data_IF_280125733385
#
_entry.id   IF_280125733385
#
_cell.length_a   1.000
_cell.length_b   1.000
_cell.length_c   1.000
_cell.angle_alpha   90.00
_cell.angle_beta   90.00
_cell.angle_gamma   90.00
#
_symmetry.space_group_name_H-M   'P 1'
#
loop_
_entity.id
_entity.type
_entity.pdbx_description
1 polymer ?
#
# COMPACT_ATOMS: atom_id res chain seq x y z
N UNK A 1 -13.33 79.15 42.60
CA UNK A 1 -13.67 77.80 41.58
C UNK A 1 -14.94 78.15 40.98
N UNK A 2 -16.46 79.16 41.56
CA UNK A 2 -17.31 79.56 40.57
C UNK A 2 -17.29 80.37 39.41
N UNK A 3 -16.22 81.30 39.23
CA UNK A 3 -15.58 81.67 38.00
C UNK A 3 -15.12 81.27 36.92
N UNK A 4 -14.13 80.16 37.26
CA UNK A 4 -13.82 79.47 35.86
C UNK A 4 -15.40 78.60 35.56
N UNK A 5 -16.47 78.18 36.67
CA UNK A 5 -17.44 77.90 35.31
C UNK A 5 -18.31 78.97 34.87
N UNK A 6 -18.70 80.30 34.86
CA UNK A 6 -19.33 81.29 34.26
C UNK A 6 -18.37 81.78 33.27
N UNK A 7 -17.13 81.59 33.23
CA UNK A 7 -16.36 81.76 32.21
C UNK A 7 -16.56 80.63 30.97
N UNK A 8 -16.60 79.67 31.31
CA UNK A 8 -16.78 78.29 30.90
C UNK A 8 -18.22 78.28 29.85
N UNK A 9 -19.22 78.71 30.71
CA UNK A 9 -20.65 78.96 30.53
C UNK A 9 -21.03 79.84 29.30
N UNK A 10 -20.11 81.38 29.83
CA UNK A 10 -20.13 82.37 28.75
C UNK A 10 -19.26 82.32 27.45
N UNK A 11 -18.04 81.22 27.22
CA UNK A 11 -17.77 80.79 26.16
C UNK A 11 -18.52 80.19 25.15
N UNK A 12 -19.01 79.14 26.16
CA UNK A 12 -20.13 78.29 25.45
C UNK A 12 -21.27 78.85 24.63
N UNK A 13 -21.67 79.78 25.44
CA UNK A 13 -22.42 80.99 25.02
C UNK A 13 -22.41 82.08 23.45
N UNK A 14 -21.67 82.29 24.10
CA UNK A 14 -20.61 82.52 22.75
C UNK A 14 -20.15 82.62 21.39
N UNK A 15 -19.69 81.09 21.36
CA UNK A 15 -19.53 79.76 20.34
C UNK A 15 -20.56 79.49 20.27
N UNK A 16 -22.14 79.19 20.61
CA UNK A 16 -22.98 79.00 20.32
C UNK A 16 -24.21 79.89 19.29
N UNK A 17 -24.18 80.90 19.79
CA UNK A 17 -24.53 82.38 19.17
C UNK A 17 -23.32 82.78 18.05
N UNK A 18 -22.71 82.41 17.65
CA UNK A 18 -21.58 82.29 16.49
C UNK A 18 -22.04 81.15 15.65
N UNK A 19 -22.01 79.95 15.98
CA UNK A 19 -22.24 79.02 14.78
C UNK A 19 -23.68 79.28 14.59
N UNK A 20 -24.92 79.42 15.11
CA UNK A 20 -26.24 79.69 14.90
C UNK A 20 -26.12 81.02 13.89
N UNK A 21 -25.47 82.41 14.33
CA UNK A 21 -25.69 82.84 13.19
C UNK A 21 -24.95 82.74 12.14
N UNK A 22 -23.74 82.09 11.93
CA UNK A 22 -23.45 81.41 10.89
C UNK A 22 -24.05 80.78 10.23
N UNK A 23 -25.01 79.73 10.79
CA UNK A 23 -25.65 78.56 9.90
C UNK A 23 -27.32 78.56 9.78
N UNK A 24 -27.83 79.74 10.22
CA UNK A 24 -29.05 80.52 10.36
C UNK A 24 -29.72 81.82 9.89
N UNK A 25 -28.20 82.34 9.88
CA UNK A 25 -28.42 83.84 9.52
C UNK A 25 -28.92 85.02 11.01
N UNK A 26 -29.71 83.92 12.20
CA UNK A 26 -29.77 84.59 13.30
C UNK A 26 -29.16 84.45 14.55
N UNK A 27 -28.67 85.06 15.29
CA UNK A 27 -28.29 84.62 16.71
C UNK A 27 -28.64 84.24 17.58
N UNK A 28 -30.04 84.58 17.98
CA UNK A 28 -31.22 84.16 19.13
C UNK A 28 -31.57 82.87 18.79
N UNK A 29 -31.99 82.41 17.25
CA UNK A 29 -32.86 81.33 17.37
C UNK A 29 -33.65 80.53 18.50
N UNK A 30 -34.59 79.94 18.65
CA UNK A 30 -34.80 79.28 19.72
C UNK A 30 -34.74 77.73 19.64
N UNK A 31 -34.85 77.60 18.20
CA UNK A 31 -34.61 76.47 17.37
C UNK A 31 -33.77 76.09 17.36
N UNK A 32 -33.02 75.14 17.39
CA UNK A 32 -31.28 73.99 17.59
C UNK A 32 -31.63 73.44 16.31
N UNK A 33 -31.14 74.18 14.59
CA UNK A 33 -31.28 73.07 13.90
C UNK A 33 -30.02 71.85 14.08
N UNK A 34 -29.16 72.41 14.59
CA UNK A 34 -28.41 71.23 14.85
C UNK A 34 -28.00 69.98 15.92
N UNK A 35 -29.80 70.33 16.87
CA UNK A 35 -30.20 69.41 17.41
C UNK A 35 -30.77 67.91 16.62
N UNK A 36 -31.74 68.85 15.54
CA UNK A 36 -32.53 67.54 14.69
C UNK A 36 -31.51 66.50 13.92
N UNK A 37 -30.21 67.35 13.50
CA UNK A 37 -29.54 66.59 12.94
C UNK A 37 -28.81 65.74 13.36
N UNK A 38 -28.27 66.45 14.99
CA UNK A 38 -27.41 65.34 15.96
C UNK A 38 -28.34 63.97 16.38
N UNK A 39 -29.58 64.22 16.30
CA UNK A 39 -30.26 63.25 16.97
C UNK A 39 -30.99 62.27 15.61
N UNK A 40 -30.95 62.63 14.25
CA UNK A 40 -31.13 61.91 13.35
C UNK A 40 -30.02 61.26 12.97
N UNK A 41 -28.64 61.65 13.22
CA UNK A 41 -27.46 60.87 12.77
C UNK A 41 -27.06 59.98 13.60
N UNK A 42 -27.70 60.18 14.96
CA UNK A 42 -27.33 59.26 15.69
C UNK A 42 -28.24 57.63 15.54
N UNK A 43 -29.72 58.26 15.33
CA UNK A 43 -30.99 57.49 15.29
C UNK A 43 -30.71 56.22 13.85
N UNK A 44 -29.87 57.17 12.85
CA UNK A 44 -29.52 56.52 11.43
C UNK A 44 -28.32 55.50 11.49
N UNK A 45 -27.29 55.92 13.04
CA UNK A 45 -26.28 54.99 12.96
C UNK A 45 -26.86 53.70 14.19
N UNK A 46 -27.59 53.74 14.89
CA UNK A 46 -28.36 53.02 15.38
C UNK A 46 -29.32 51.82 15.15
N UNK A 47 -29.81 52.48 13.55
CA UNK A 47 -30.36 51.56 12.96
C UNK A 47 -29.55 51.02 12.13
N UNK A 48 -28.50 51.39 11.39
CA UNK A 48 -27.81 50.54 10.64
C UNK A 48 -26.83 49.28 12.08
N UNK A 49 -26.39 49.68 12.95
CA UNK A 49 -26.20 48.82 14.17
C UNK A 49 -27.07 47.98 14.12
N UNK A 50 -28.77 48.10 14.40
CA UNK A 50 -29.45 47.21 14.93
C UNK A 50 -29.66 46.32 13.48
N UNK A 51 -29.73 47.06 12.06
CA UNK A 51 -29.71 45.65 11.13
C UNK A 51 -28.75 45.58 10.88
N UNK A 52 -27.48 45.54 10.77
CA UNK A 52 -26.31 44.69 11.16
C UNK A 52 -26.23 43.48 11.91
N UNK A 53 -26.89 43.92 13.04
CA UNK A 53 -26.73 42.88 14.13
C UNK A 53 -27.79 41.93 13.88
N UNK A 54 -28.53 42.11 13.11
CA UNK A 54 -30.03 40.88 12.88
C UNK A 54 -29.41 40.27 11.62
N UNK A 55 -28.74 40.94 10.68
CA UNK A 55 -28.42 40.41 9.55
C UNK A 55 -27.70 39.61 9.88
N UNK A 56 -26.08 39.98 10.45
CA UNK A 56 -25.21 38.96 11.11
C UNK A 56 -25.77 37.88 11.64
N UNK A 57 -26.88 37.79 12.31
CA UNK A 57 -27.23 36.88 13.42
C UNK A 57 -28.44 36.36 12.35
N UNK A 58 -28.93 36.41 11.53
CA UNK A 58 -29.40 35.44 10.76
C UNK A 58 -28.43 35.05 9.76
N UNK A 59 -27.89 35.50 9.03
CA UNK A 59 -26.40 34.80 8.45
C UNK A 59 -26.03 33.52 9.36
N UNK A 60 -25.69 33.76 10.95
CA UNK A 60 -25.04 33.02 10.96
C UNK A 60 -26.30 31.73 11.60
N UNK A 61 -27.55 31.57 11.31
CA UNK A 61 -28.50 31.02 11.74
C UNK A 61 -28.74 30.24 10.33
N UNK A 62 -28.98 31.07 9.40
CA UNK A 62 -29.25 30.26 8.10
C UNK A 62 -28.12 30.53 6.78
N UNK A 63 -27.49 29.47 7.38
CA UNK A 63 -25.91 29.47 6.21
C UNK A 63 -26.76 29.83 4.54
N UNK A 64 -26.53 30.19 4.10
CA UNK A 64 -26.82 30.25 2.82
C UNK A 64 -26.99 28.80 1.85
N UNK A 65 -27.69 27.75 1.37
CA UNK A 65 -27.21 26.89 0.97
C UNK A 65 -25.84 26.82 0.01
N UNK A 66 -25.62 25.48 0.22
CA UNK A 66 -23.89 25.73 -0.46
C UNK A 66 -24.40 25.07 -1.88
N UNK A 67 -23.69 25.74 -2.82
CA UNK A 67 -23.62 25.47 -4.47
C UNK A 67 -22.25 25.16 -4.94
N UNK A 68 -22.49 23.99 -5.91
CA UNK A 68 -21.62 23.56 -7.29
C UNK A 68 -21.20 22.61 -6.36
N UNK A 69 -21.91 21.68 -5.54
CA UNK A 69 -21.49 20.68 -4.46
C UNK A 69 -21.42 19.73 -5.40
N UNK A 70 -21.86 19.46 -6.61
CA UNK A 70 -21.40 18.13 -8.16
C UNK A 70 -20.44 18.55 -9.20
N UNK A 71 -19.40 19.34 -8.45
CA UNK A 71 -18.22 19.66 -9.07
C UNK A 71 -17.28 18.56 -8.75
N UNK A 72 -16.45 18.21 -10.34
CA UNK A 72 -15.73 16.85 -10.16
C UNK A 72 -14.36 17.28 -9.05
N UNK A 73 -14.03 16.54 -8.16
CA UNK A 73 -12.97 16.55 -7.52
C UNK A 73 -12.98 17.14 -6.12
N UNK A 74 -14.92 17.28 -5.91
CA UNK A 74 -15.15 17.64 -4.84
C UNK A 74 -15.77 16.68 -3.53
N UNK A 75 -15.36 16.33 -2.69
CA UNK A 75 -15.52 15.30 -1.43
C UNK A 75 -16.66 16.30 -0.68
N UNK A 76 -18.01 16.25 -0.78
CA UNK A 76 -19.41 16.36 0.35
C UNK A 76 -19.53 15.62 1.29
N UNK A 77 -19.27 16.18 2.39
CA UNK A 77 -19.71 15.79 4.06
C UNK A 77 -20.76 16.28 4.56
N UNK A 78 -21.49 15.49 4.67
CA UNK A 78 -22.91 15.75 5.60
C UNK A 78 -22.68 15.49 6.97
N UNK A 79 -22.73 16.97 7.88
CA UNK A 79 -22.41 17.31 9.03
C UNK A 79 -23.62 16.57 9.48
N UNK A 80 -24.54 16.62 9.67
CA UNK A 80 -25.61 15.49 10.48
C UNK A 80 -25.46 14.04 10.29
N UNK A 81 -25.00 13.59 9.52
CA UNK A 81 -24.40 12.33 8.89
C UNK A 81 -23.67 11.32 9.11
N UNK A 82 -22.39 12.49 9.09
CA UNK A 82 -20.97 11.87 8.13
C UNK A 82 -20.86 10.94 7.41
N UNK A 83 -22.15 11.06 6.17
CA UNK A 83 -22.05 10.57 5.15
C UNK A 83 -21.12 11.50 4.06
N UNK A 84 -20.52 10.56 3.45
CA UNK A 84 -19.59 11.24 2.44
C UNK A 84 -20.23 10.89 1.11
N UNK A 85 -20.60 12.13 0.11
CA UNK A 85 -21.01 12.16 -1.03
C UNK A 85 -20.02 12.75 -1.49
N UNK A 86 -20.23 11.98 -3.68
CA UNK A 86 -19.56 12.09 -4.37
C UNK A 86 -20.28 12.11 -5.21
N UNK A 87 -19.61 13.51 -6.84
CA UNK A 87 -20.56 13.88 -8.12
C UNK A 87 -20.36 12.37 -8.90
N UNK A 88 -21.13 12.11 -9.41
CA UNK A 88 -21.76 11.35 -10.06
C UNK A 88 -22.85 11.83 -11.60
N UNK A 89 -22.44 10.95 -12.22
CA UNK A 89 -23.10 11.02 -13.81
C UNK A 89 -24.27 12.15 -13.55
N UNK A 90 -24.52 12.90 -14.74
CA UNK A 90 -25.48 13.58 -14.54
C UNK A 90 -25.76 14.74 -13.62
N UNK A 91 -25.27 15.44 -12.50
CA UNK A 91 -24.72 16.16 -11.81
C UNK A 91 -25.46 15.90 -10.25
N UNK A 92 -25.67 14.50 -10.41
CA UNK A 92 -26.04 13.99 -8.74
C UNK A 92 -25.03 13.84 -7.98
N UNK A 93 -25.51 13.53 -6.44
CA UNK A 93 -24.81 12.97 -5.51
C UNK A 93 -24.68 12.00 -5.26
N UNK A 94 -23.89 10.93 -5.12
CA UNK A 94 -23.46 9.73 -4.90
C UNK A 94 -22.56 9.23 -3.45
N UNK A 95 -24.44 9.07 -2.52
CA UNK A 95 -23.45 8.73 -0.96
C UNK A 95 -22.47 7.55 -0.90
N UNK A 96 -21.40 7.41 -0.40
CA UNK A 96 -20.36 6.54 -0.42
C UNK A 96 -20.43 5.87 0.85
N UNK A 97 -19.85 4.42 0.93
CA UNK A 97 -19.90 3.49 1.98
C UNK A 97 -19.25 3.87 2.81
N UNK A 98 -18.04 4.56 2.88
CA UNK A 98 -17.16 5.19 3.44
C UNK A 98 -16.43 6.06 3.12
N UNK A 99 -15.46 7.25 3.52
CA UNK A 99 -14.60 7.98 3.77
C UNK A 99 -13.46 7.49 2.18
N UNK A 100 -12.70 6.22 2.56
CA UNK A 100 -11.48 5.59 1.46
C UNK A 100 -12.45 5.12 0.40
N UNK A 101 -13.76 4.88 0.02
CA UNK A 101 -14.37 4.73 -1.31
C UNK A 101 -14.96 6.09 -1.84
N UNK A 102 -15.39 7.01 -1.12
CA UNK A 102 -15.24 8.10 -1.53
C UNK A 102 -13.98 8.85 -2.14
N UNK A 103 -12.95 8.75 -1.35
CA UNK A 103 -11.34 9.17 -2.36
C UNK A 103 -11.01 8.41 -3.79
N UNK A 104 -11.50 7.11 -3.45
CA UNK A 104 -11.26 5.70 -4.38
C UNK A 104 -11.98 6.56 -5.85
N UNK A 105 -13.29 6.82 -5.71
CA UNK A 105 -14.06 7.05 -6.82
C UNK A 105 -13.90 8.70 -6.98
N UNK A 106 -13.19 9.51 -6.30
CA UNK A 106 -13.16 10.97 -6.71
C UNK A 106 -11.86 10.87 -7.92
N UNK A 107 -10.88 9.79 -8.02
CA UNK A 107 -9.52 9.57 -8.76
C UNK A 107 -8.78 10.65 -9.15
N UNK A 108 -8.77 11.41 -8.03
CA UNK A 108 -8.15 12.74 -8.43
C UNK A 108 -7.40 13.44 -6.96
N UNK A 109 -6.48 14.42 -7.17
CA UNK A 109 -5.59 15.00 -6.13
C UNK A 109 -4.97 16.23 -6.60
N UNK A 110 -5.37 17.50 -5.79
CA UNK A 110 -5.93 17.56 -4.22
C UNK A 110 -7.84 17.34 -4.71
N UNK A 111 -8.39 16.49 -3.25
CA UNK A 111 -9.51 16.76 -3.25
C UNK A 111 -9.71 17.82 -2.40
N UNK A 112 -11.00 18.04 -2.90
CA UNK A 112 -11.53 19.99 -2.13
C UNK A 112 -12.83 19.03 -1.41
N UNK A 113 -12.77 18.95 0.33
CA UNK A 113 -13.56 18.42 0.75
C UNK A 113 -14.35 20.00 1.71
N UNK A 114 -15.80 19.67 1.04
CA UNK A 114 -16.49 20.29 1.55
C UNK A 114 -17.67 20.11 2.82
N UNK A 115 -18.31 20.27 4.15
CA UNK A 115 -18.95 19.80 4.99
C UNK A 115 -20.21 20.98 4.97
N UNK A 116 -21.29 20.00 4.64
CA UNK A 116 -22.43 20.52 4.44
C UNK A 116 -23.64 20.26 5.65
N UNK A 117 -24.65 20.78 6.07
CA UNK A 117 -25.86 20.18 6.30
C UNK A 117 -26.57 19.95 5.77
N UNK A 118 -27.87 18.54 5.50
CA UNK A 118 -28.35 18.17 4.77
C UNK A 118 -29.25 18.96 4.11
N UNK A 119 -29.97 20.08 4.65
CA UNK A 119 -30.62 21.07 3.82
C UNK A 119 -30.31 21.42 2.65
N UNK A 120 -28.52 21.29 2.38
CA UNK A 120 -28.20 22.00 1.25
C UNK A 120 -28.09 20.75 0.47
N UNK A 121 -27.88 19.45 0.75
CA UNK A 121 -28.20 18.25 -0.14
C UNK A 121 -29.37 17.91 -0.53
N UNK A 122 -30.65 18.70 -0.05
CA UNK A 122 -32.03 18.86 -0.74
C UNK A 122 -32.00 18.95 -2.09
N UNK A 123 -30.96 20.25 -2.67
CA UNK A 123 -31.20 20.79 -3.79
C UNK A 123 -30.18 19.82 -4.89
N UNK A 124 -29.95 18.53 -4.81
CA UNK A 124 -29.17 17.58 -5.76
C UNK A 124 -30.30 16.51 -5.10
N UNK A 125 -30.10 15.72 -6.61
CA UNK A 125 -30.82 14.47 -7.13
C UNK A 125 -29.79 13.74 -6.36
N UNK A 126 -29.94 12.83 -5.62
CA UNK A 126 -29.53 11.86 -4.99
C UNK A 126 -28.65 10.16 -5.78
N UNK A 127 -28.18 9.90 -6.48
CA UNK A 127 -27.56 8.98 -6.81
C UNK A 127 -27.39 7.47 -6.61
N UNK A 128 -27.20 6.78 -6.44
CA UNK A 128 -27.28 4.88 -6.00
C UNK A 128 -25.82 5.43 -4.96
N UNK A 129 -26.03 4.40 -4.06
CA UNK A 129 -24.59 4.10 -3.54
C UNK A 129 -23.37 3.11 -3.86
N UNK A 130 -22.89 3.89 -3.56
CA UNK A 130 -21.17 3.39 -4.18
C UNK A 130 -20.40 3.06 -3.09
N UNK A 131 -19.02 1.91 -3.84
CA UNK A 131 -18.33 1.57 -2.61
C UNK A 131 -17.86 0.42 -2.32
N UNK A 132 -16.76 0.03 -1.55
CA UNK A 132 -16.70 -1.31 -1.15
C UNK A 132 -16.70 -1.56 0.17
N UNK A 133 -18.08 -2.56 0.72
CA UNK A 133 -18.26 -2.73 2.19
C UNK A 133 -16.80 -3.17 2.64
N UNK A 134 -16.91 -2.87 3.99
CA UNK A 134 -15.42 -3.43 5.11
C UNK A 134 -14.42 -2.19 4.67
N UNK A 135 -14.17 -1.22 3.81
CA UNK A 135 -13.34 -0.25 3.88
C UNK A 135 -13.12 0.41 5.31
N UNK A 136 -11.95 1.12 5.86
CA UNK A 136 -11.90 2.20 7.04
C UNK A 136 -12.25 3.43 6.95
N UNK A 137 -13.24 3.79 7.68
CA UNK A 137 -13.69 5.52 7.43
C UNK A 137 -12.51 6.27 7.78
N UNK A 138 -11.75 6.10 8.65
CA UNK A 138 -10.35 7.08 8.50
C UNK A 138 -9.19 6.18 7.68
N UNK A 139 -8.86 7.08 7.28
CA UNK A 139 -7.43 6.65 6.59
C UNK A 139 -6.52 7.24 7.34
N UNK A 140 -5.38 6.42 7.76
CA UNK A 140 -3.92 6.91 7.99
C UNK A 140 -3.58 8.20 7.33
N UNK A 141 -3.05 9.05 8.14
CA UNK A 141 -1.62 9.82 7.27
C UNK A 141 -0.80 9.16 6.84
N UNK A 142 -0.13 9.51 5.40
CA UNK A 142 1.37 9.52 5.06
C UNK A 142 2.61 8.94 6.17
N UNK A 143 2.36 9.88 6.96
CA UNK A 143 3.47 9.69 7.90
C UNK A 143 3.32 8.38 9.25
N UNK A 144 2.02 8.16 9.30
CA UNK A 144 1.36 6.62 9.79
C UNK A 144 1.28 5.45 8.42
N UNK A 145 1.71 5.65 7.37
CA UNK A 145 1.93 4.50 6.79
C UNK A 145 2.75 3.20 7.34
N UNK A 146 2.62 2.22 7.43
CA UNK A 146 3.27 1.31 8.07
C UNK A 146 4.47 1.12 6.46
N UNK A 147 5.69 1.54 6.44
CA UNK A 147 6.23 1.42 5.32
C UNK A 147 7.42 0.39 4.69
N UNK A 148 6.93 -0.56 5.87
CA UNK A 148 7.76 -2.07 5.69
C UNK A 148 8.91 -2.61 6.61
N UNK A 149 9.37 -3.63 6.52
CA UNK A 149 9.15 -4.72 5.84
C UNK A 149 7.81 -5.36 5.84
N UNK A 150 7.33 -5.83 5.08
CA UNK A 150 6.16 -6.87 5.29
C UNK A 150 6.56 -8.12 4.59
N UNK A 151 6.23 -9.09 5.65
CA UNK A 151 6.33 -10.48 5.77
C UNK A 151 4.87 -11.41 5.79
N UNK A 152 4.56 -12.25 5.30
CA UNK A 152 3.66 -13.36 4.68
C UNK A 152 4.55 -14.26 5.30
N UNK A 153 4.25 -15.05 6.96
CA UNK A 153 4.58 -15.93 7.33
C UNK A 153 3.87 -17.49 7.42
N UNK A 154 4.66 -18.50 7.56
CA UNK A 154 3.64 -19.71 7.26
C UNK A 154 4.39 -20.33 8.46
N UNK A 155 3.78 -21.37 9.05
CA UNK A 155 4.14 -22.06 10.67
C UNK A 155 2.70 -22.89 10.92
N UNK A 156 3.17 -24.17 11.17
CA UNK A 156 1.72 -24.97 11.69
C UNK A 156 0.35 -24.97 10.65
N UNK A 157 0.88 -24.93 9.42
CA UNK A 157 -0.03 -24.75 8.46
C UNK A 157 -0.75 -23.01 8.74
N UNK A 158 -0.92 -22.32 9.80
CA UNK A 158 -1.08 -20.71 9.44
C UNK A 158 -0.50 -20.11 8.81
N UNK A 159 -1.65 -18.83 8.27
CA UNK A 159 -1.00 -17.68 7.27
C UNK A 159 -0.86 -16.35 8.18
N UNK A 160 0.44 -15.85 8.53
CA UNK A 160 0.18 -14.77 9.24
C UNK A 160 0.87 -13.88 8.42
N UNK A 161 0.42 -12.71 8.33
CA UNK A 161 0.89 -11.67 7.85
C UNK A 161 1.41 -10.47 9.19
N UNK A 162 2.68 -9.76 8.97
CA UNK A 162 3.48 -9.45 9.73
C UNK A 162 4.15 -7.48 9.08
N UNK A 163 3.29 -6.81 9.44
CA UNK A 163 3.35 -4.99 8.78
C UNK A 163 4.89 -4.83 10.05
N UNK A 164 5.37 -4.17 9.19
CA UNK A 164 6.55 -2.75 9.70
C UNK A 164 7.70 -3.43 10.66
N UNK A 165 7.71 -4.87 10.81
CA UNK A 165 8.48 -5.50 11.43
C UNK A 165 9.47 -6.67 11.08
N UNK A 166 10.64 -7.13 11.28
CA UNK A 166 11.32 -7.63 11.02
C UNK A 166 11.02 -9.31 11.31
N UNK A 167 10.67 -9.94 11.07
CA UNK A 167 9.99 -11.34 11.26
C UNK A 167 11.38 -12.43 12.03
N UNK A 168 12.82 -11.47 11.97
CA UNK A 168 13.64 -12.26 11.97
C UNK A 168 14.07 -13.66 11.21
N UNK A 169 14.95 -14.42 11.41
CA UNK A 169 14.95 -15.62 11.03
C UNK A 169 16.53 -15.57 9.63
N UNK A 170 16.76 -16.64 9.14
CA UNK A 170 17.80 -16.22 8.27
C UNK A 170 17.81 -16.51 7.15
N UNK A 171 17.67 -15.50 6.05
CA UNK A 171 17.25 -15.20 4.50
C UNK A 171 18.14 -16.55 3.64
N UNK A 172 17.10 -16.87 2.77
CA UNK A 172 17.76 -17.66 1.64
C UNK A 172 19.06 -16.97 1.18
N UNK A 173 20.05 -17.81 0.39
CA UNK A 173 20.84 -17.01 -0.64
C UNK A 173 20.61 -17.94 -2.05
N UNK A 174 20.81 -17.07 -3.42
CA UNK A 174 20.71 -17.34 -4.11
C UNK A 174 21.30 -18.95 -4.63
N UNK A 175 22.17 -19.65 -3.81
CA UNK A 175 22.41 -20.79 -3.60
C UNK A 175 21.50 -21.84 -3.08
N UNK A 176 20.48 -21.34 -2.28
CA UNK A 176 19.59 -22.47 -1.80
C UNK A 176 18.18 -22.01 -1.94
N UNK A 177 17.38 -22.90 -1.91
CA UNK A 177 16.39 -23.63 -2.27
C UNK A 177 15.34 -23.86 -1.41
N UNK A 178 13.95 -23.84 -1.14
CA UNK A 178 12.98 -24.97 -0.30
C UNK A 178 12.12 -25.20 -0.97
N UNK A 179 11.85 -26.99 -0.50
CA UNK A 179 10.61 -27.52 -1.83
C UNK A 179 9.89 -27.52 -0.94
N UNK A 180 8.82 -27.05 -1.52
CA UNK A 180 7.34 -27.16 -0.94
C UNK A 180 6.17 -27.78 -1.65
N UNK A 181 5.42 -28.33 -1.22
CA UNK A 181 4.04 -29.16 -1.65
C UNK A 181 2.70 -28.17 -0.83
N UNK A 182 1.64 -28.14 -1.90
CA UNK A 182 0.62 -27.09 -1.71
C UNK A 182 -0.48 -28.24 -2.30
N UNK A 183 -2.04 -27.75 -1.79
CA UNK A 183 -3.01 -27.92 -2.94
C UNK A 183 -3.11 -26.93 -4.23
N UNK A 184 -2.18 -28.19 -4.99
CA UNK A 184 -2.09 -27.75 -6.69
C UNK A 184 -0.57 -27.89 -6.95
N UNK A 185 -0.16 -28.60 -6.34
CA UNK A 185 1.44 -29.43 -6.75
C UNK A 185 2.19 -29.09 -5.96
N UNK A 186 3.60 -29.26 -6.25
CA UNK A 186 4.69 -29.22 -5.85
C UNK A 186 5.56 -28.24 -6.54
N UNK A 187 6.13 -27.67 -5.59
CA UNK A 187 7.28 -26.67 -5.67
C UNK A 187 8.37 -26.02 -5.58
N UNK A 188 9.46 -25.32 -6.10
CA UNK A 188 10.76 -24.92 -6.00
C UNK A 188 10.65 -23.82 -5.30
N UNK A 189 11.09 -23.20 -4.00
CA UNK A 189 10.86 -21.98 -3.36
C UNK A 189 12.59 -21.44 -3.90
N UNK A 190 12.53 -20.44 -4.34
CA UNK A 190 13.73 -19.65 -5.10
C UNK A 190 13.64 -18.49 -5.32
N UNK A 191 14.64 -17.68 -5.07
CA UNK A 191 14.76 -15.69 -5.01
C UNK A 191 13.76 -15.51 -4.75
N UNK A 192 12.81 -15.89 -4.04
CA UNK A 192 11.86 -15.34 -3.66
C UNK A 192 10.39 -15.26 -4.69
N UNK A 193 10.70 -16.51 -5.25
CA UNK A 193 9.67 -16.65 -6.52
C UNK A 193 9.13 -18.20 -5.86
N UNK A 194 8.27 -18.50 -6.73
CA UNK A 194 7.75 -19.98 -6.25
C UNK A 194 7.46 -20.74 -7.64
N UNK A 195 8.48 -22.08 -8.07
CA UNK A 195 8.56 -22.35 -9.18
C UNK A 195 7.91 -24.21 -9.57
N UNK A 196 6.71 -24.07 -10.51
CA UNK A 196 6.31 -25.39 -10.26
C UNK A 196 6.98 -26.46 -10.81
N UNK A 197 7.19 -27.99 -10.04
CA UNK A 197 7.81 -28.69 -10.51
C UNK A 197 7.19 -30.07 -10.59
N UNK A 198 7.60 -30.65 -11.56
CA UNK A 198 6.51 -32.10 -11.68
C UNK A 198 7.22 -32.77 -10.23
N UNK A 199 6.05 -33.83 -9.70
CA UNK A 199 6.87 -34.74 -8.79
C UNK A 199 7.70 -36.11 -9.18
N UNK A 200 7.90 -35.89 -10.55
CA UNK A 200 8.78 -37.57 -11.33
C UNK A 200 10.05 -36.30 -11.03
N UNK A 201 10.53 -35.35 -11.30
CA UNK A 201 11.65 -34.28 -11.71
C UNK A 201 12.01 -33.91 -10.35
N UNK A 202 10.95 -34.02 -8.95
CA UNK A 202 11.29 -33.74 -7.91
C UNK A 202 12.37 -34.30 -7.09
N UNK A 203 11.56 -36.20 -7.63
CA UNK A 203 12.05 -36.99 -6.71
C UNK A 203 13.30 -37.59 -7.61
N UNK A 204 13.26 -37.29 -8.78
CA UNK A 204 15.02 -37.36 -10.00
C UNK A 204 16.17 -36.39 -9.44
N UNK A 205 15.65 -35.60 -9.03
CA UNK A 205 16.66 -34.18 -8.63
C UNK A 205 17.04 -34.26 -7.04
N UNK A 206 15.74 -34.47 -6.18
CA UNK A 206 16.17 -34.38 -5.06
C UNK A 206 15.48 -35.61 -4.18
N UNK A 207 15.74 -36.72 -4.25
CA UNK A 207 15.67 -38.20 -4.12
C UNK A 207 15.30 -37.99 -2.13
N UNK A 208 16.31 -37.47 -1.68
CA UNK A 208 16.25 -37.24 -0.13
C UNK A 208 16.02 -36.60 0.72
N UNK A 209 15.09 -35.62 0.15
CA UNK A 209 14.24 -34.26 0.52
C UNK A 209 13.11 -34.35 0.60
N UNK A 210 12.32 -33.92 2.08
CA UNK A 210 11.04 -34.05 2.01
C UNK A 210 10.17 -32.45 1.92
N UNK A 211 9.42 -32.25 0.66
CA UNK A 211 9.11 -31.38 0.66
C UNK A 211 8.42 -30.61 2.20
N UNK A 212 8.41 -29.33 2.36
CA UNK A 212 7.72 -28.90 3.06
C UNK A 212 5.93 -28.28 2.54
N UNK A 213 5.04 -28.74 3.78
CA UNK A 213 3.69 -28.69 3.25
C UNK A 213 3.47 -27.49 3.53
N UNK A 214 2.87 -26.29 2.95
CA UNK A 214 2.25 -25.13 2.87
C UNK A 214 0.90 -24.96 2.83
N UNK A 215 0.04 -23.72 3.39
CA UNK A 215 -1.03 -23.62 2.81
C UNK A 215 -0.88 -22.58 1.26
N UNK A 216 -2.27 -22.88 0.69
CA UNK A 216 -2.07 -22.44 -0.89
C UNK A 216 -2.24 -20.69 -0.29
N UNK A 217 -2.91 -20.08 0.47
CA UNK A 217 -2.95 -18.57 0.70
C UNK A 217 -1.78 -18.13 1.17
N UNK A 218 -0.66 -19.08 1.62
CA UNK A 218 0.66 -18.80 1.92
C UNK A 218 1.63 -18.37 0.27
N UNK A 219 1.71 -19.61 -0.73
CA UNK A 219 2.04 -19.65 -1.57
C UNK A 219 1.78 -18.80 -2.26
N UNK A 220 0.14 -18.31 -2.31
CA UNK A 220 0.28 -17.23 -3.47
C UNK A 220 0.52 -15.68 -2.66
N UNK A 221 1.12 -15.94 -1.93
CA UNK A 221 1.80 -14.42 -1.40
C UNK A 221 3.42 -14.41 -2.69
N UNK A 222 3.71 -15.49 -2.90
CA UNK A 222 4.84 -15.72 -3.61
C UNK A 222 4.89 -15.34 -4.89
N UNK A 223 4.92 -14.14 -6.16
CA UNK A 223 5.18 -14.73 -7.42
C UNK A 223 5.56 -16.16 -8.09
N UNK A 224 4.85 -15.96 -9.40
CA UNK A 224 5.32 -17.49 -10.07
C UNK A 224 6.04 -17.06 -10.79
N UNK A 225 7.44 -17.99 -10.58
CA UNK A 225 8.29 -17.76 -11.71
C UNK A 225 8.02 -18.73 -13.13
N UNK A 226 8.84 -19.06 -13.38
CA UNK A 226 9.33 -20.24 -15.03
C UNK A 226 8.54 -21.77 -13.88
N UNK A 227 8.66 -22.42 -14.88
CA UNK A 227 8.51 -23.98 -14.02
C UNK A 227 9.87 -24.76 -14.19
N UNK A 228 9.74 -25.34 -13.16
CA UNK A 228 11.28 -25.82 -12.95
C UNK A 228 11.44 -27.09 -13.75
N UNK A 229 11.54 -26.86 -15.04
CA UNK A 229 11.51 -28.06 -16.05
C UNK A 229 12.44 -28.36 -16.87
N UNK A 230 12.91 -28.86 -17.73
CA UNK A 230 13.82 -29.17 -18.93
C UNK A 230 13.45 -27.88 -19.78
N UNK A 231 13.87 -27.10 -20.69
CA UNK A 231 13.74 -26.53 -21.58
C UNK A 231 13.43 -27.03 -22.74
N UNK A 232 12.69 -27.09 -24.11
CA UNK A 232 12.21 -27.35 -24.57
C UNK A 232 13.53 -26.89 -25.70
N UNK A 233 14.03 -28.41 -26.05
CA UNK A 233 14.87 -27.82 -27.28
C UNK A 233 14.25 -28.47 -28.71
N UNK A 234 14.36 -27.39 -29.60
CA UNK A 234 14.01 -28.14 -31.08
C UNK A 234 14.56 -28.88 -31.53
N UNK A 235 13.56 -29.93 -32.19
CA UNK A 235 13.93 -31.36 -32.72
C UNK A 235 14.82 -32.59 -31.48
N UNK A 236 14.47 -31.84 -30.54
CA UNK A 236 14.62 -33.47 -29.56
C UNK A 236 14.58 -34.53 -29.52
N UNK A 237 15.23 -35.55 -29.49
CA UNK A 237 15.11 -36.90 -29.82
C UNK A 237 15.68 -37.20 -30.97
N UNK A 238 15.62 -36.38 -32.02
CA UNK A 238 16.37 -36.69 -34.11
C UNK A 238 17.61 -36.77 -33.44
N UNK A 239 18.07 -37.71 -34.51
CA UNK A 239 19.83 -37.79 -35.02
C UNK A 239 20.05 -36.62 -35.97
N UNK A 240 21.45 -36.35 -35.64
CA UNK A 240 22.14 -35.28 -36.25
C UNK A 240 23.28 -35.93 -36.64
N UNK A 241 24.11 -35.39 -37.35
CA UNK A 241 25.64 -35.99 -37.70
C UNK A 241 26.30 -34.72 -37.39
N UNK A 242 27.12 -34.43 -36.93
CA UNK A 242 28.61 -33.95 -36.11
C UNK A 242 29.25 -33.37 -37.76
N UNK A 243 30.17 -32.85 -37.61
CA UNK A 243 31.22 -32.21 -38.52
C UNK A 243 32.41 -33.41 -38.58
N UNK A 244 32.40 -34.21 -37.39
CA UNK A 244 33.46 -35.66 -37.76
C UNK A 244 32.69 -36.77 -37.90
N UNK A 245 31.70 -36.80 -38.71
CA UNK A 245 30.37 -37.85 -39.08
C UNK A 245 29.81 -38.67 -37.73
N UNK A 246 29.69 -38.22 -36.46
CA UNK A 246 29.11 -39.07 -35.64
C UNK A 246 28.21 -38.67 -35.25
N UNK A 247 27.42 -39.93 -35.26
CA UNK A 247 25.66 -39.67 -34.76
C UNK A 247 25.32 -39.30 -33.85
N UNK A 248 24.82 -38.24 -33.52
CA UNK A 248 24.19 -37.71 -32.05
C UNK A 248 23.16 -37.30 -31.99
N UNK A 249 22.53 -37.36 -30.86
CA UNK A 249 20.95 -36.89 -30.84
C UNK A 249 20.51 -35.85 -30.08
N UNK A 250 19.82 -34.89 -30.75
CA UNK A 250 19.35 -33.46 -30.61
C UNK A 250 18.53 -33.59 -29.31
N UNK A 251 19.37 -32.69 -28.22
CA UNK A 251 19.07 -32.51 -26.86
C UNK A 251 19.72 -33.50 -25.91
N UNK A 252 21.05 -34.59 -26.48
CA UNK A 252 21.96 -34.86 -26.09
C UNK A 252 22.80 -33.80 -25.14
N UNK A 253 22.99 -34.22 -24.01
CA UNK A 253 24.02 -33.28 -23.00
C UNK A 253 25.60 -33.70 -23.07
N UNK A 254 26.55 -33.00 -23.44
CA UNK A 254 27.90 -33.33 -22.93
C UNK A 254 28.22 -32.50 -22.05
N UNK A 255 29.09 -32.90 -21.39
CA UNK A 255 30.30 -32.14 -20.11
C UNK A 255 31.78 -32.63 -20.33
N UNK A 256 31.90 -30.96 -20.26
CA UNK A 256 33.64 -30.80 -20.12
C UNK A 256 33.74 -30.76 -18.53
N UNK A 257 34.98 -31.30 -18.41
CA UNK A 257 35.35 -31.33 -16.92
C UNK A 257 36.21 -30.07 -16.38
N UNK A 258 37.06 -30.00 -17.47
CA UNK A 258 37.69 -28.81 -17.07
C UNK A 258 37.94 -27.33 -18.62
N UNK A 259 37.61 -26.31 -18.28
CA UNK A 259 36.89 -26.22 -17.15
C UNK A 259 35.58 -26.52 -17.46
N UNK A 260 35.12 -26.94 -16.03
CA UNK A 260 33.70 -27.64 -16.09
C UNK A 260 32.34 -26.23 -16.79
N UNK A 261 32.32 -27.18 -18.09
CA UNK A 261 31.07 -26.76 -18.80
C UNK A 261 29.97 -27.77 -19.88
N UNK A 262 28.83 -28.04 -19.52
CA UNK A 262 28.05 -28.44 -20.10
C UNK A 262 27.12 -28.09 -21.30
N UNK A 263 26.87 -28.64 -21.97
CA UNK A 263 26.68 -28.32 -23.63
C UNK A 263 25.82 -29.18 -23.75
N UNK A 264 24.57 -28.55 -24.88
CA UNK A 264 23.41 -29.42 -25.44
C UNK A 264 23.28 -29.81 -27.49
N UNK A 265 22.96 -31.09 -27.56
CA UNK A 265 23.11 -30.74 -29.07
C UNK A 265 22.07 -30.09 -29.37
N UNK A 266 21.91 -29.17 -30.43
CA UNK A 266 21.21 -28.55 -31.14
C UNK A 266 20.73 -29.25 -32.63
N UNK A 267 19.48 -29.16 -33.32
CA UNK A 267 18.95 -29.26 -34.50
C UNK A 267 20.28 -29.19 -35.53
N UNK A 268 21.08 -28.36 -35.33
CA UNK A 268 22.39 -28.03 -36.55
C UNK A 268 23.55 -29.21 -36.16
N UNK A 269 23.36 -30.20 -35.36
CA UNK A 269 24.42 -30.94 -34.77
C UNK A 269 25.80 -29.72 -34.34
N UNK A 270 25.19 -28.95 -33.86
CA UNK A 270 26.47 -28.41 -33.16
C UNK A 270 26.15 -28.49 -32.21
N UNK A 271 26.94 -27.60 -30.89
CA UNK A 271 26.84 -27.70 -29.38
C UNK A 271 26.77 -26.37 -29.09
N UNK A 272 25.39 -26.09 -28.38
CA UNK A 272 25.13 -25.23 -27.46
C UNK A 272 25.53 -25.38 -26.03
N UNK A 273 26.04 -23.95 -25.07
CA UNK A 273 26.31 -23.77 -23.73
C UNK A 273 25.04 -23.78 -23.34
N UNK A 274 25.17 -24.59 -21.93
CA UNK A 274 23.82 -24.72 -21.00
C UNK A 274 24.46 -24.98 -19.88
N UNK A 275 23.45 -24.23 -18.71
CA UNK A 275 23.50 -24.40 -17.35
C UNK A 275 23.59 -25.71 -16.85
N UNK A 276 24.50 -25.63 -15.35
CA UNK A 276 24.46 -27.40 -15.07
C UNK A 276 23.26 -27.91 -14.42
N UNK A 277 21.90 -26.25 -14.34
CA UNK A 277 20.71 -27.10 -13.78
C UNK A 277 20.00 -27.33 -15.06
N UNK A 278 20.10 -26.77 -16.33
CA UNK A 278 19.42 -27.24 -17.40
C UNK A 278 20.11 -28.63 -18.31
N UNK A 279 21.04 -28.70 -17.92
CA UNK A 279 21.94 -30.04 -18.04
C UNK A 279 21.32 -30.90 -17.46
N UNK A 280 21.13 -30.70 -16.05
CA UNK A 280 20.42 -32.22 -14.94
C UNK A 280 18.81 -31.92 -14.88
N UNK A 281 18.37 -31.25 -15.79
CA UNK A 281 16.85 -31.25 -16.29
C UNK A 281 16.77 -31.71 -17.11
N UNK A 282 17.73 -31.64 -18.09
CA UNK A 282 17.13 -32.57 -19.30
C UNK A 282 17.73 -33.95 -19.44
N UNK A 283 18.30 -34.49 -18.50
CA UNK A 283 18.84 -35.49 -17.52
C UNK A 283 17.54 -36.52 -16.99
N UNK A 284 16.36 -35.73 -16.67
CA UNK A 284 15.43 -36.37 -16.12
C UNK A 284 14.25 -36.53 -16.95
N UNK A 285 14.33 -36.58 -18.13
CA UNK A 285 13.40 -36.99 -19.74
C UNK A 285 13.57 -38.71 -19.18
N UNK A 286 12.86 -39.24 -18.87
CA UNK A 286 13.25 -40.92 -19.71
C UNK A 286 13.95 -41.31 -21.19
N UNK A 287 13.40 -40.70 -21.87
CA UNK A 287 13.94 -40.78 -23.28
C UNK A 287 15.54 -40.24 -23.20
N UNK A 288 15.95 -39.53 -22.20
CA UNK A 288 17.19 -38.84 -22.40
C UNK A 288 18.48 -39.28 -23.05
N UNK A 289 19.45 -39.39 -23.90
CA UNK A 289 20.77 -39.94 -23.88
C UNK A 289 21.61 -39.84 -22.80
N UNK A 290 22.38 -40.99 -22.55
CA UNK A 290 23.02 -40.55 -21.17
C UNK A 290 24.14 -39.62 -21.06
N UNK A 291 24.81 -38.73 -19.93
CA UNK A 291 25.35 -38.00 -20.21
C UNK A 291 27.01 -38.33 -20.40
N UNK A 292 27.46 -37.86 -21.48
CA UNK A 292 28.94 -37.79 -21.82
C UNK A 292 29.66 -36.89 -21.83
N UNK A 293 31.12 -37.48 -21.22
CA UNK A 293 31.96 -36.51 -21.10
C UNK A 293 32.77 -36.17 -22.61
N UNK A 294 32.98 -34.84 -22.63
CA UNK A 294 33.22 -34.26 -23.78
C UNK A 294 35.03 -33.55 -23.52
N UNK A 295 35.88 -33.86 -24.89
CA UNK A 295 36.81 -33.30 -24.12
C UNK A 295 37.06 -31.91 -24.60
N UNK A 296 38.01 -31.43 -24.16
CA UNK A 296 38.31 -29.35 -24.97
C UNK A 296 38.30 -29.31 -25.76
N UNK A 297 39.03 -29.87 -26.85
CA UNK A 297 38.96 -29.83 -28.42
C UNK A 297 38.08 -30.57 -28.74
N UNK A 298 37.22 -31.36 -29.10
CA UNK A 298 36.23 -31.42 -29.33
C UNK A 298 35.22 -30.85 -29.01
N UNK A 299 35.14 -30.26 -27.87
CA UNK A 299 33.81 -29.14 -27.47
C UNK A 299 33.96 -27.95 -28.43
N UNK A 300 35.19 -27.24 -28.51
CA UNK A 300 36.00 -26.24 -28.96
C UNK A 300 35.53 -26.40 -31.00
N UNK A 301 35.35 -27.29 -31.33
CA UNK A 301 35.32 -27.42 -32.78
C UNK A 301 34.14 -27.75 -33.40
N UNK A 302 32.96 -28.06 -32.32
CA UNK A 302 32.02 -28.55 -32.21
C UNK A 302 30.96 -27.24 -31.72
N UNK A 303 31.29 -26.08 -30.85
CA UNK A 303 30.71 -24.94 -30.65
C UNK A 303 29.96 -24.67 -31.66
N UNK A 304 28.35 -24.18 -31.39
CA UNK A 304 27.45 -23.28 -32.53
C UNK A 304 27.97 -21.98 -32.25
N UNK A 305 28.20 -21.13 -30.88
CA UNK A 305 28.58 -20.07 -30.08
C UNK A 305 27.70 -19.57 -29.97
N UNK A 306 26.12 -20.71 -29.79
CA UNK A 306 24.94 -19.88 -29.04
C UNK A 306 24.94 -20.40 -27.17
N UNK A 307 24.07 -20.15 -26.92
CA UNK A 307 23.63 -20.38 -25.24
C UNK A 307 22.65 -20.25 -25.10
N UNK A 308 21.74 -21.74 -24.48
CA UNK A 308 20.11 -21.69 -24.38
C UNK A 308 20.56 -21.07 -22.93
N UNK A 309 19.34 -19.73 -22.89
CA UNK A 309 19.20 -19.05 -21.96
C UNK A 309 18.11 -20.03 -20.59
N UNK A 310 18.85 -19.73 -18.94
CA UNK A 310 18.60 -20.42 -18.19
C UNK A 310 16.57 -20.12 -17.93
N UNK A 311 15.92 -19.24 -18.65
CA UNK A 311 14.82 -18.57 -18.75
C UNK A 311 14.16 -18.52 -16.99
N UNK A 312 15.23 -17.55 -16.06
CA UNK A 312 15.10 -17.68 -14.74
C UNK A 312 14.95 -18.45 -14.08
N UNK A 313 15.23 -20.04 -14.24
CA UNK A 313 15.79 -20.75 -13.59
C UNK A 313 17.18 -20.73 -13.08
N UNK A 314 17.78 -21.16 -11.80
CA UNK A 314 19.10 -20.64 -11.29
C UNK A 314 19.82 -21.65 -11.94
N UNK A 315 21.63 -20.82 -12.29
CA UNK A 315 21.78 -21.64 -12.56
C UNK A 315 23.09 -22.57 -12.72
N UNK A 316 23.06 -22.79 -10.87
CA UNK A 316 23.07 -24.16 -10.36
C UNK A 316 22.48 -24.57 -9.98
N UNK A 317 22.40 -25.89 -9.52
CA UNK A 317 21.26 -26.52 -8.89
C UNK A 317 21.07 -25.98 -7.27
N UNK A 318 20.08 -25.73 -6.76
CA UNK A 318 19.95 -24.89 -5.60
C UNK A 318 20.40 -25.96 -4.71
N UNK A 319 20.61 -26.19 -3.55
CA UNK A 319 21.26 -26.92 -2.50
C UNK A 319 19.63 -26.46 -1.61
N UNK A 320 18.71 -27.59 -1.05
CA UNK A 320 17.59 -27.65 -0.84
C UNK A 320 17.82 -27.24 0.73
N UNK A 321 17.32 -26.21 1.61
CA UNK A 321 17.62 -26.33 2.67
C UNK A 321 16.21 -26.77 3.57
N UNK A 322 16.98 -27.95 4.72
CA UNK A 322 15.90 -28.84 5.42
C UNK A 322 14.63 -28.05 5.87
N UNK A 323 13.60 -28.85 6.25
CA UNK A 323 12.18 -29.15 6.63
C UNK A 323 12.19 -27.45 7.61
N UNK A 324 11.92 -26.29 7.06
CA UNK A 324 11.72 -24.97 8.07
C UNK A 324 10.71 -25.20 9.03
N UNK A 325 10.27 -25.11 9.86
CA UNK A 325 9.23 -24.74 11.04
C UNK A 325 8.63 -23.45 10.48
N UNK A 326 9.03 -22.79 9.72
CA UNK A 326 8.35 -21.27 10.01
C UNK A 326 9.06 -20.66 8.78
N UNK A 327 8.41 -20.28 7.56
CA UNK A 327 8.88 -19.84 6.29
C UNK A 327 8.08 -18.56 6.29
N UNK A 328 9.02 -18.03 6.14
CA UNK A 328 8.39 -16.01 5.42
C UNK A 328 9.08 -15.37 4.17
N UNK A 329 7.92 -15.07 3.42
CA UNK A 329 8.15 -13.91 2.70
C UNK A 329 8.16 -12.76 2.28
N UNK A 330 9.22 -12.22 2.32
CA UNK A 330 9.08 -10.65 2.92
C UNK A 330 9.72 -10.01 1.65
N UNK A 331 8.95 -8.87 2.38
CA UNK A 331 8.67 -7.76 1.09
C UNK A 331 9.63 -6.32 1.96
N UNK A 332 10.70 -6.01 1.65
CA UNK A 332 11.71 -4.87 2.28
C UNK A 332 10.41 -3.65 1.53
N UNK A 333 11.29 -2.97 1.57
CA UNK A 333 11.32 -1.05 1.23
C UNK A 333 11.88 -0.65 -0.21
N UNK A 334 11.35 -1.27 -1.03
CA UNK A 334 11.84 -1.15 -2.35
C UNK A 334 11.93 -2.66 -2.59
N UNK A 335 11.25 -2.97 -4.19
CA UNK A 335 11.27 -4.15 -4.56
C UNK A 335 12.38 -5.49 -4.38
N UNK A 336 12.83 -5.59 -3.13
CA UNK A 336 13.96 -6.45 -2.62
C UNK A 336 12.63 -7.56 -2.35
N UNK A 337 12.50 -9.03 -2.70
CA UNK A 337 11.92 -10.45 -2.12
C UNK A 337 13.07 -10.96 -1.73
N UNK A 338 12.77 -11.48 -0.74
CA UNK A 338 13.67 -12.81 0.45
C UNK A 338 12.60 -13.53 0.73
N UNK A 339 13.03 -15.35 0.86
CA UNK A 339 13.02 -16.19 1.88
C UNK A 339 13.40 -16.51 2.91
N UNK A 340 12.44 -16.15 3.92
CA UNK A 340 13.80 -16.81 5.34
C UNK A 340 13.03 -17.87 5.95
N UNK A 341 13.82 -18.30 6.73
CA UNK A 341 13.70 -19.86 7.87
C UNK A 341 13.72 -19.27 9.22
N UNK A 342 12.79 -19.65 9.78
CA UNK A 342 13.66 -19.31 11.58
C UNK A 342 12.40 -20.83 12.06
N UNK A 343 12.82 -20.51 13.53
CA UNK A 343 12.47 -21.33 13.85
C UNK A 343 10.78 -21.03 15.20
N UNK A 344 10.88 -20.02 15.53
CA UNK A 344 9.37 -19.24 15.58
C UNK A 344 9.52 -17.80 14.82
N UNK A 345 8.37 -17.63 14.48
CA UNK A 345 8.01 -15.78 14.12
C UNK A 345 8.32 -15.51 15.35
N UNK A 346 8.85 -14.49 15.28
CA UNK A 346 9.59 -13.58 16.61
C UNK A 346 8.97 -13.09 17.94
N UNK A 347 8.91 -13.33 18.83
CA UNK A 347 8.35 -12.94 19.88
C UNK A 347 8.26 -11.04 19.53
N UNK A 348 7.33 -10.87 19.82
CA UNK A 348 7.53 -9.36 19.93
C UNK A 348 7.64 -8.97 21.07
N UNK A 349 9.22 -8.21 20.87
CA UNK A 349 9.97 -7.31 21.53
C UNK A 349 9.36 -6.23 21.96
N UNK A 350 8.77 -5.83 23.22
CA UNK A 350 7.94 -4.92 23.89
C UNK A 350 9.27 -4.25 23.77
N UNK A 351 9.20 -3.34 23.44
CA UNK A 351 10.01 -1.88 23.16
C UNK A 351 9.21 -1.23 24.37
N UNK A 352 9.68 -1.53 25.55
CA UNK A 352 9.65 -0.79 26.59
C UNK A 352 10.43 0.75 26.31
N UNK A 353 9.65 1.75 25.19
CA UNK A 353 10.13 3.48 25.06
C UNK A 353 10.75 3.67 26.76
N UNK A 354 11.75 3.61 27.55
CA UNK A 354 12.33 4.44 28.43
C UNK A 354 12.67 5.90 27.65
N UNK A 355 12.00 6.69 26.85
CA UNK A 355 12.38 8.21 26.53
C UNK A 355 12.16 8.50 28.31
N UNK A 356 13.82 9.38 28.47
CA UNK A 356 13.55 10.37 29.14
C UNK A 356 12.83 11.71 29.51
N UNK A 357 12.13 11.67 30.51
CA UNK A 357 10.81 12.94 30.46
C UNK A 357 10.64 13.25 32.19
N UNK A 358 11.50 13.65 32.50
CA UNK A 358 11.13 14.21 33.94
C UNK A 358 9.83 15.12 34.26
N UNK A 359 8.97 14.65 35.40
CA UNK A 359 8.09 15.40 36.17
C UNK A 359 6.78 14.24 36.38
N UNK A 360 6.81 14.00 38.02
CA UNK A 360 5.89 14.87 38.72
C UNK A 360 4.83 13.45 39.08
N UNK A 361 5.12 13.22 40.78
CA UNK A 361 3.26 13.04 41.34
C UNK A 361 2.85 11.41 41.14
N UNK A 362 3.15 10.70 42.10
CA UNK A 362 2.61 9.30 42.40
C UNK A 362 1.15 9.50 42.49
N UNK A 363 0.05 8.44 42.76
CA UNK A 363 -0.33 8.00 43.82
C UNK A 363 -0.29 7.00 44.31
N UNK A 364 -0.11 5.58 45.00
CA UNK A 364 -0.47 4.42 45.95
C UNK A 364 -1.67 3.67 44.71
N UNK A 365 -1.41 2.41 45.12
CA UNK A 365 -2.79 1.13 45.44
C UNK A 365 -2.20 -0.04 44.44
N UNK A 366 -1.62 -0.64 44.91
CA UNK A 366 -1.83 -1.94 43.67
C UNK A 366 -2.12 -3.03 44.37
N UNK A 367 -2.76 -4.04 44.18
CA UNK A 367 -3.04 -5.45 44.26
C UNK A 367 -1.98 -6.23 43.36
N UNK A 368 -1.33 -7.16 44.08
CA UNK A 368 -0.69 -8.48 43.39
C UNK A 368 -1.50 -8.94 42.60
N UNK A 369 -1.68 -9.68 41.87
CA UNK A 369 -2.45 -10.63 40.87
C UNK A 369 -1.40 -11.23 39.92
N UNK A 370 -1.24 -12.14 39.67
CA UNK A 370 -1.34 -13.79 39.13
C UNK A 370 -0.28 -13.29 37.65
N UNK A 371 0.85 -14.17 37.71
CA UNK A 371 1.30 -14.83 35.96
C UNK A 371 0.12 -15.29 35.33
N UNK A 372 0.15 -14.20 33.91
CA UNK A 372 -0.27 -15.21 33.18
C UNK A 372 0.66 -14.48 31.85
N UNK A 373 0.88 -15.68 30.90
CA UNK A 373 1.75 -15.37 29.54
C UNK A 373 0.73 -14.45 28.78
N UNK A 374 1.44 -12.82 28.72
CA UNK A 374 0.99 -11.99 27.42
C UNK A 374 1.02 -12.01 26.35
N UNK A 375 0.16 -13.01 25.69
CA UNK A 375 -0.50 -12.95 24.31
C UNK A 375 -0.44 -11.33 24.15
N UNK A 376 0.67 -11.20 22.59
CA UNK A 376 0.10 -10.37 22.29
C UNK A 376 -1.16 -10.29 21.14
N UNK A 377 -1.72 -9.40 21.30
CA UNK A 377 -3.00 -8.99 20.51
C UNK A 377 -2.14 -9.21 19.18
N UNK A 378 -1.97 -10.17 18.16
CA UNK A 378 -2.28 -9.99 16.82
C UNK A 378 -3.55 -9.45 16.29
N UNK A 379 -3.44 -8.51 15.54
CA UNK A 379 -4.16 -8.10 14.35
C UNK A 379 -4.31 -9.09 13.60
N UNK A 380 -5.40 -10.44 14.26
CA UNK A 380 -5.30 -11.44 13.35
C UNK A 380 -6.16 -10.92 12.35
N UNK A 381 -6.51 -10.36 11.27
CA UNK A 381 -7.44 -10.29 10.23
C UNK A 381 -7.77 -11.91 9.74
N UNK A 382 -8.82 -12.71 10.64
CA UNK A 382 -9.24 -13.76 10.01
C UNK A 382 -10.04 -13.61 8.71
N UNK A 383 -9.62 -13.36 7.41
CA UNK A 383 -9.97 -13.53 6.26
C UNK A 383 -10.54 -14.72 6.18
N UNK A 384 -11.38 -15.32 6.10
CA UNK A 384 -12.42 -16.44 5.60
C UNK A 384 -12.54 -16.40 4.38
N UNK A 385 -11.16 -15.92 3.32
CA UNK A 385 -11.17 -16.16 1.73
C UNK A 385 -12.88 -16.83 0.92
N UNK A 386 -13.72 -16.41 1.12
CA UNK A 386 -14.59 -16.74 -0.04
C UNK A 386 -14.02 -16.87 -1.22
N UNK A 387 -14.14 -18.17 -2.23
CA UNK A 387 -13.63 -18.64 -3.31
C UNK A 387 -14.75 -18.53 -4.03
N UNK A 388 -14.88 -17.52 -5.22
CA UNK A 388 -15.75 -17.06 -6.27
C UNK A 388 -16.06 -15.53 -5.85
N UNK A 389 -15.49 -14.93 -6.87
CA UNK A 389 -15.56 -13.61 -7.26
C UNK A 389 -14.19 -13.47 -8.08
N UNK A 390 -14.16 -13.67 -9.70
CA UNK A 390 -13.36 -13.32 -10.52
C UNK A 390 -13.28 -14.01 -11.69
N UNK A 391 -14.85 -13.65 -12.83
CA UNK A 391 -14.88 -14.37 -13.86
C UNK A 391 -15.41 -12.85 -14.50
#
# INVERSE_FOLDING_TARGET
VQDRKILLQAHQLMTRRASLALLCGEPDSPNQPLRRMNTATVTSVMAGVIAAAVFGVLGLLAPAPATGLAKAGTLVVDQDTATPYVPCDGGKLCPALNYASALLALDTSPVTTVEVHQDSLAHYQIGPTIGIAGLPQDLPTAADLVQGPWSVCTANSQTTLVGGKSTGGTPLDQAQAVLATAPGGDWVLWNGERLAIAPQVMQDLFPDEQPTAVPAGWLDALPQGPDFAAPTIPGSGTTVTDEDGQTLQVGQVFQQASPAQDFVVEASGKLATISPTLATLLQTDPGAPPLTPISNAAATMNLSGDTIPDGGLPPDLPRVVPQATTLCAVYGAGLSRSLATGDRPGRCHRDDGRGRGEHGLAPLGARRAGRSGAECPAAVYRHRLVPHLWR
#
